data_IF_079529592187
#
_entry.id   IF_079529592187
#
_cell.length_a   1.000
_cell.length_b   1.000
_cell.length_c   1.000
_cell.angle_alpha   90.00
_cell.angle_beta   90.00
_cell.angle_gamma   90.00
#
_symmetry.space_group_name_H-M   'P 1'
#
loop_
_entity.id
_entity.type
_entity.pdbx_description
1 polymer ?
#
# COMPACT_ATOMS: atom_id res chain seq x y z
N UNK A 1 -16.51 -74.68 -30.80
CA UNK A 1 -15.71 -73.74 -31.91
C UNK A 1 -16.14 -72.37 -31.50
N UNK A 2 -15.10 -71.94 -31.35
CA UNK A 2 -13.93 -71.46 -32.19
C UNK A 2 -14.55 -70.54 -33.59
N UNK A 3 -14.30 -69.50 -33.62
CA UNK A 3 -12.78 -69.26 -34.67
C UNK A 3 -12.52 -67.46 -33.50
N UNK A 4 -11.40 -67.19 -32.92
CA UNK A 4 -10.70 -66.43 -32.83
C UNK A 4 -10.11 -65.51 -34.00
N UNK A 5 -9.75 -64.17 -33.61
CA UNK A 5 -8.97 -62.70 -33.78
C UNK A 5 -8.42 -62.52 -35.31
N UNK A 6 -8.83 -61.41 -35.72
CA UNK A 6 -7.53 -60.75 -36.13
C UNK A 6 -7.60 -59.29 -36.27
N UNK A 7 -6.22 -58.87 -35.47
CA UNK A 7 -5.61 -57.61 -34.55
C UNK A 7 -5.09 -57.11 -36.52
N UNK A 8 -4.83 -55.74 -36.59
CA UNK A 8 -3.72 -55.43 -36.97
C UNK A 8 -3.68 -54.24 -36.75
N UNK A 9 -2.18 -53.88 -36.50
CA UNK A 9 -2.22 -52.31 -36.08
C UNK A 9 -1.20 -51.94 -37.15
N UNK A 10 -1.10 -50.60 -37.43
CA UNK A 10 0.02 -49.97 -38.09
C UNK A 10 -0.42 -48.42 -36.98
N UNK A 11 0.50 -47.79 -36.76
CA UNK A 11 0.74 -46.43 -35.79
C UNK A 11 2.20 -46.18 -36.86
N UNK A 12 2.05 -45.18 -37.48
CA UNK A 12 2.99 -43.93 -37.60
C UNK A 12 2.77 -42.81 -38.75
N UNK A 13 2.63 -41.88 -38.14
CA UNK A 13 2.86 -40.44 -38.83
C UNK A 13 3.19 -39.66 -40.26
N UNK A 14 2.64 -38.47 -40.60
CA UNK A 14 3.08 -37.48 -40.97
C UNK A 14 2.28 -36.38 -40.88
N UNK A 15 2.51 -35.54 -39.91
CA UNK A 15 2.57 -34.05 -40.13
C UNK A 15 1.73 -33.57 -41.96
N UNK A 16 0.94 -32.65 -41.84
CA UNK A 16 0.67 -31.10 -41.03
C UNK A 16 -0.53 -30.32 -41.92
N UNK A 17 -1.41 -29.66 -41.03
CA UNK A 17 -1.93 -28.35 -41.46
C UNK A 17 -2.64 -27.58 -40.62
N UNK A 18 -2.13 -27.09 -39.91
CA UNK A 18 -3.00 -26.00 -38.83
C UNK A 18 -3.52 -25.29 -39.38
N UNK A 19 -5.07 -25.18 -40.13
CA UNK A 19 -5.90 -24.07 -40.07
C UNK A 19 -5.71 -22.91 -38.98
N UNK A 20 -5.16 -21.99 -39.52
CA UNK A 20 -4.68 -20.97 -38.54
C UNK A 20 -5.78 -20.12 -38.26
N UNK A 21 -6.69 -19.94 -37.46
CA UNK A 21 -7.18 -18.78 -37.50
C UNK A 21 -6.00 -17.80 -36.19
N UNK A 22 -5.56 -16.85 -37.29
CA UNK A 22 -4.64 -15.97 -36.19
C UNK A 22 -6.10 -14.53 -35.31
N UNK A 23 -5.73 -15.31 -34.51
CA UNK A 23 -5.76 -14.36 -33.12
C UNK A 23 -4.71 -13.24 -32.88
N UNK A 24 -4.92 -12.22 -33.49
CA UNK A 24 -3.52 -11.11 -32.73
C UNK A 24 -3.71 -11.02 -31.31
N UNK A 25 -2.71 -12.08 -30.69
CA UNK A 25 -2.72 -11.78 -29.22
C UNK A 25 -2.19 -10.71 -28.66
N UNK A 26 -2.96 -9.66 -29.26
CA UNK A 26 -2.95 -7.92 -27.98
C UNK A 26 -2.76 -9.05 -26.73
N UNK A 27 -1.75 -8.95 -26.05
CA UNK A 27 -1.49 -8.98 -24.94
C UNK A 27 -2.50 -7.85 -23.74
N UNK A 28 -3.35 -8.48 -23.51
CA UNK A 28 -4.56 -7.99 -22.66
C UNK A 28 -3.93 -7.21 -21.18
N UNK A 29 -3.07 -6.43 -21.53
CA UNK A 29 -2.69 -6.27 -19.89
C UNK A 29 -3.46 -5.89 -18.79
N UNK A 30 -3.58 -5.61 -17.93
CA UNK A 30 -4.50 -4.93 -16.97
C UNK A 30 -4.21 -3.45 -17.64
N UNK A 31 -5.08 -2.94 -17.23
CA UNK A 31 -4.86 -1.78 -17.06
C UNK A 31 -5.09 -1.04 -16.11
N UNK A 32 -4.93 -1.49 -14.61
CA UNK A 32 -5.18 -1.62 -13.65
C UNK A 32 -3.60 -1.31 -12.94
N UNK A 33 -3.50 -3.19 -12.77
CA UNK A 33 -2.20 -3.36 -12.21
C UNK A 33 -0.95 -4.17 -13.39
N UNK A 34 -1.00 -3.97 -14.52
CA UNK A 34 0.04 -4.25 -15.81
C UNK A 34 -0.24 -5.90 -16.14
N UNK A 35 -0.70 -6.50 -15.14
CA UNK A 35 -0.88 -8.01 -15.22
C UNK A 35 -1.90 -8.48 -15.69
N UNK A 36 -1.63 -10.16 -16.71
CA UNK A 36 -2.06 -10.26 -17.42
C UNK A 36 -3.83 -10.51 -17.21
N UNK A 37 -4.37 -9.92 -18.20
CA UNK A 37 -6.17 -9.77 -18.01
C UNK A 37 -7.00 -9.97 -19.33
N UNK A 38 -7.57 -10.59 -18.71
CA UNK A 38 -8.99 -11.60 -19.16
C UNK A 38 -10.22 -11.33 -19.20
N UNK A 39 -10.62 -10.00 -18.30
CA UNK A 39 -11.93 -9.68 -18.00
C UNK A 39 -12.31 -8.16 -18.67
N UNK A 40 -13.27 -7.53 -19.37
CA UNK A 40 -13.87 -6.35 -19.13
C UNK A 40 -14.24 -6.15 -18.09
N UNK A 41 -14.00 -5.27 -17.14
CA UNK A 41 -14.79 -4.51 -15.81
C UNK A 41 -15.05 -3.08 -15.40
N UNK A 42 -16.41 -2.56 -15.35
CA UNK A 42 -16.52 -1.38 -15.56
C UNK A 42 -15.97 -0.74 -16.79
N UNK A 43 -15.97 -1.05 -18.15
CA UNK A 43 -15.21 -0.24 -19.14
C UNK A 43 -13.74 -0.95 -19.48
N UNK A 44 -13.09 -1.02 -17.88
CA UNK A 44 -11.17 -1.17 -18.38
C UNK A 44 -11.61 -2.55 -18.25
N UNK A 45 -10.43 -3.30 -19.50
CA UNK A 45 -9.80 -4.48 -19.15
C UNK A 45 -8.66 -4.90 -17.84
N UNK A 46 -9.27 -5.60 -16.82
CA UNK A 46 -8.60 -5.88 -16.08
C UNK A 46 -7.96 -7.59 -15.76
N UNK A 47 -7.33 -7.71 -14.89
CA UNK A 47 -6.99 -9.01 -14.10
C UNK A 47 -8.21 -9.37 -13.33
N UNK A 48 -8.23 -10.76 -13.05
CA UNK A 48 -9.00 -11.68 -12.15
C UNK A 48 -8.91 -10.58 -10.70
N UNK A 49 -7.57 -10.36 -9.89
CA UNK A 49 -7.66 -9.86 -8.87
C UNK A 49 -8.12 -8.78 -8.71
N UNK A 50 -7.91 -7.63 -9.50
CA UNK A 50 -8.21 -6.34 -9.87
C UNK A 50 -10.16 -6.09 -9.63
N UNK A 51 -10.26 -7.20 -11.00
CA UNK A 51 -11.94 -7.74 -10.99
C UNK A 51 -12.48 -7.91 -9.34
N UNK A 52 -11.82 -8.98 -8.99
CA UNK A 52 -12.40 -8.97 -7.34
C UNK A 52 -12.07 -8.15 -6.05
N UNK A 53 -11.23 -7.24 -6.59
CA UNK A 53 -11.24 -6.49 -5.86
C UNK A 53 -11.82 -5.12 -5.90
N UNK A 54 -12.50 -4.76 -6.83
CA UNK A 54 -13.84 -3.74 -7.52
C UNK A 54 -15.27 -4.31 -6.77
N UNK A 55 -15.10 -5.54 -7.28
CA UNK A 55 -16.88 -6.28 -7.06
C UNK A 55 -16.72 -6.66 -5.10
N UNK A 56 -15.83 -6.56 -4.44
CA UNK A 56 -16.07 -6.70 -3.06
C UNK A 56 -16.28 -5.03 -2.27
N UNK A 57 -15.40 -4.49 -3.02
CA UNK A 57 -15.61 -2.88 -2.30
C UNK A 57 -16.85 -2.52 -3.25
N UNK A 58 -17.45 -3.05 -4.28
CA UNK A 58 -19.13 -2.45 -4.99
C UNK A 58 -20.11 -3.17 -3.82
N UNK A 59 -19.76 -4.09 -3.44
CA UNK A 59 -20.64 -4.99 -2.62
C UNK A 59 -21.10 -4.69 -1.40
N UNK A 60 -19.85 -4.21 -0.61
CA UNK A 60 -20.29 -3.71 0.12
C UNK A 60 -20.92 -2.06 0.59
N UNK A 61 -22.00 -2.12 0.20
CA UNK A 61 -22.87 -0.95 0.33
C UNK A 61 -22.34 0.47 0.06
N UNK A 62 -22.96 1.10 -1.88
CA UNK A 62 -23.64 1.99 -1.67
C UNK A 62 -23.16 2.68 -2.92
N UNK A 63 -23.27 2.64 -4.14
CA UNK A 63 -23.01 3.10 -5.41
C UNK A 63 -24.79 3.60 -5.57
N UNK A 64 -25.27 4.91 -5.98
CA UNK A 64 -26.63 5.32 -5.90
C UNK A 64 -26.18 5.35 -7.46
N UNK A 65 -26.93 4.38 -8.20
CA UNK A 65 -27.29 4.70 -9.30
C UNK A 65 -28.28 5.66 -9.55
N UNK A 66 -28.58 6.65 -10.54
CA UNK A 66 -29.64 7.74 -10.74
C UNK A 66 -29.97 8.83 -10.45
N UNK A 67 -30.37 10.17 -10.68
CA UNK A 67 -31.01 11.06 -10.62
C UNK A 67 -31.34 11.38 -9.36
N UNK A 68 -30.69 12.96 -9.59
CA UNK A 68 -31.30 14.41 -8.54
C UNK A 68 -30.43 14.68 -7.55
N UNK A 69 -29.21 15.17 -7.26
CA UNK A 69 -28.82 15.94 -6.26
C UNK A 69 -27.50 16.45 -7.28
N UNK A 70 -27.70 17.72 -7.86
CA UNK A 70 -26.66 19.14 -8.15
C UNK A 70 -26.42 19.10 -7.41
N UNK A 71 -24.91 19.51 -7.18
CA UNK A 71 -23.83 20.31 -6.33
C UNK A 71 -23.67 19.37 -5.10
N UNK A 72 -23.15 18.47 -5.06
CA UNK A 72 -21.20 18.33 -5.21
C UNK A 72 -20.89 17.27 -5.59
N UNK A 73 -20.10 17.04 -7.04
CA UNK A 73 -19.34 16.44 -7.37
C UNK A 73 -18.11 15.46 -6.99
N UNK A 74 -18.06 15.10 -5.67
CA UNK A 74 -17.40 14.24 -5.06
C UNK A 74 -17.35 13.09 -5.20
N UNK A 75 -16.89 12.46 -6.74
CA UNK A 75 -16.75 11.20 -7.34
C UNK A 75 -15.41 10.92 -7.70
N UNK A 76 -14.66 10.35 -7.16
CA UNK A 76 -13.06 9.50 -7.47
C UNK A 76 -13.17 9.71 -8.97
N UNK A 77 -12.68 10.24 -9.78
CA UNK A 77 -12.33 9.60 -11.10
C UNK A 77 -11.36 8.38 -11.38
N UNK A 78 -11.49 7.90 -12.67
CA UNK A 78 -10.81 6.32 -12.80
C UNK A 78 -9.12 6.50 -12.53
N UNK A 79 -8.97 7.85 -12.97
CA UNK A 79 -7.34 8.31 -12.89
C UNK A 79 -6.60 8.11 -11.42
N UNK A 80 -8.00 8.70 -10.91
CA UNK A 80 -7.89 8.76 -9.33
C UNK A 80 -8.06 7.74 -8.22
N UNK A 81 -8.82 6.29 -9.12
CA UNK A 81 -8.96 5.38 -8.18
C UNK A 81 -7.53 4.52 -9.10
N UNK A 82 -6.97 4.98 -10.21
CA UNK A 82 -5.53 4.15 -10.03
C UNK A 82 -4.79 4.82 -10.04
N UNK A 83 -4.63 5.59 -8.95
CA UNK A 83 -3.19 6.32 -8.49
C UNK A 83 -3.91 5.71 -7.05
N UNK A 84 -5.15 5.61 -6.60
CA UNK A 84 -5.40 5.20 -5.34
C UNK A 84 -4.66 3.70 -5.28
N UNK A 85 -5.34 2.84 -6.25
CA UNK A 85 -5.14 1.52 -6.46
C UNK A 85 -3.00 1.12 -6.44
N UNK A 86 -2.70 1.99 -7.57
CA UNK A 86 -1.08 1.91 -7.37
C UNK A 86 -0.56 2.26 -6.47
N UNK A 87 -0.97 3.37 -5.03
CA UNK A 87 -0.89 3.45 -4.28
C UNK A 87 -0.52 2.52 -3.38
N UNK A 88 -1.70 1.86 -3.03
CA UNK A 88 -2.30 0.51 -1.86
C UNK A 88 -1.64 -0.36 -2.10
N UNK A 89 -1.21 -0.71 -3.54
CA UNK A 89 -0.46 -2.51 -4.41
C UNK A 89 0.69 -2.04 -3.61
N UNK A 90 1.47 -0.49 -3.88
CA UNK A 90 2.82 -0.54 -3.28
C UNK A 90 3.20 -0.26 -1.95
N UNK A 91 2.16 -0.27 -1.05
CA UNK A 91 2.00 -0.73 0.18
C UNK A 91 1.83 -1.54 0.73
N UNK A 92 0.99 -2.29 0.10
CA UNK A 92 0.80 -3.90 0.24
C UNK A 92 2.02 -4.80 -0.48
N UNK A 93 2.50 -4.51 -1.65
CA UNK A 93 3.87 -5.56 -1.73
C UNK A 93 4.88 -5.37 -0.53
N UNK A 94 4.71 -3.96 -0.06
CA UNK A 94 6.14 -4.57 1.18
C UNK A 94 5.20 -4.35 2.20
N UNK A 95 3.97 -4.88 2.87
CA UNK A 95 2.83 -4.92 3.29
C UNK A 95 3.47 -5.44 4.79
N UNK A 96 3.77 -4.48 6.26
CA UNK A 96 3.77 -4.93 6.97
C UNK A 96 3.39 -5.57 7.62
N UNK A 97 2.36 -6.65 7.68
CA UNK A 97 1.97 -7.50 7.76
C UNK A 97 2.55 -9.15 8.11
N UNK A 98 3.18 -9.48 7.07
CA UNK A 98 4.01 -10.79 7.31
C UNK A 98 5.26 -10.44 7.99
N UNK A 99 6.07 -9.59 8.03
CA UNK A 99 6.92 -8.55 9.32
C UNK A 99 6.53 -8.87 10.61
N UNK A 100 5.42 -7.94 10.71
CA UNK A 100 4.86 -8.09 12.31
C UNK A 100 4.12 -9.38 12.53
N UNK A 101 3.64 -10.33 11.64
CA UNK A 101 3.44 -11.66 11.89
C UNK A 101 4.76 -12.60 12.87
N UNK A 102 5.93 -12.62 11.39
CA UNK A 102 6.91 -12.99 11.59
C UNK A 102 7.68 -12.62 12.82
N UNK A 103 7.47 -11.70 13.26
CA UNK A 103 8.26 -10.78 14.71
C UNK A 103 7.49 -11.47 15.65
N UNK A 104 5.86 -11.52 15.75
CA UNK A 104 5.33 -12.14 16.81
C UNK A 104 5.31 -13.69 16.92
N UNK A 105 5.09 -14.07 15.54
CA UNK A 105 5.53 -15.96 16.10
C UNK A 105 7.17 -15.55 16.65
N UNK A 106 8.17 -15.43 16.27
CA UNK A 106 9.63 -15.58 16.75
C UNK A 106 9.47 -14.90 18.36
N UNK A 107 8.89 -14.04 18.62
CA UNK A 107 8.44 -13.88 20.10
C UNK A 107 7.92 -15.33 20.91
N UNK A 108 6.71 -15.83 20.07
CA UNK A 108 6.16 -16.52 20.69
C UNK A 108 6.80 -17.67 20.89
N UNK A 109 7.55 -18.45 19.97
CA UNK A 109 8.56 -19.40 20.18
C UNK A 109 9.34 -19.08 21.28
N UNK A 110 9.71 -18.27 21.96
CA UNK A 110 10.75 -18.10 22.89
C UNK A 110 9.81 -18.03 24.30
N UNK A 111 10.51 -18.66 25.17
CA UNK A 111 10.46 -18.39 26.84
C UNK A 111 9.45 -16.93 26.90
N UNK A 112 8.75 -17.05 27.80
CA UNK A 112 8.07 -15.93 28.21
C UNK A 112 9.15 -14.93 28.99
N UNK A 113 10.32 -15.53 29.46
CA UNK A 113 10.96 -14.03 30.29
C UNK A 113 11.77 -13.60 29.46
N UNK A 114 11.99 -13.91 27.98
CA UNK A 114 12.77 -14.13 26.60
C UNK A 114 11.95 -12.96 25.79
N UNK A 115 10.44 -13.30 25.93
CA UNK A 115 10.11 -11.97 24.66
C UNK A 115 9.97 -10.81 24.85
N UNK A 116 10.35 -10.23 23.72
CA UNK A 116 9.86 -8.34 23.82
C UNK A 116 11.27 -8.11 24.60
N UNK A 117 12.54 -8.68 24.46
CA UNK A 117 13.90 -7.97 24.96
C UNK A 117 13.91 -6.94 24.37
N UNK A 118 14.47 -5.58 24.87
CA UNK A 118 15.08 -4.02 24.68
C UNK A 118 15.83 -4.48 22.91
N UNK A 119 16.94 -5.41 22.55
CA UNK A 119 17.19 -5.92 21.56
C UNK A 119 16.15 -5.80 20.26
N UNK A 120 15.50 -7.13 20.92
CA UNK A 120 14.50 -7.44 19.70
C UNK A 120 13.60 -6.76 19.39
N UNK A 121 12.99 -5.53 20.07
CA UNK A 121 11.82 -4.81 19.31
C UNK A 121 13.04 -3.61 19.21
N UNK A 122 14.11 -2.92 19.06
CA UNK A 122 15.15 -2.33 18.96
C UNK A 122 15.08 -2.54 17.40
N UNK A 123 15.59 -3.94 17.23
CA UNK A 123 15.91 -4.65 15.42
C UNK A 123 14.20 -4.30 15.19
N UNK A 124 13.57 -4.68 15.66
CA UNK A 124 12.00 -4.58 14.80
C UNK A 124 11.68 -3.14 14.79
N UNK A 125 12.08 -2.21 15.18
CA UNK A 125 11.60 -0.74 14.66
C UNK A 125 12.68 0.09 13.91
N UNK A 126 14.10 -0.77 13.97
CA UNK A 126 14.94 -0.28 12.81
C UNK A 126 14.70 -1.22 11.33
N UNK A 127 13.99 -2.42 11.96
CA UNK A 127 13.87 -2.94 10.01
C UNK A 127 12.25 -2.52 9.82
N UNK A 128 11.16 -1.75 10.39
CA UNK A 128 10.30 -1.67 10.03
C UNK A 128 10.17 -0.15 9.21
N UNK A 129 11.38 0.76 9.99
CA UNK A 129 11.99 2.00 9.35
C UNK A 129 12.61 1.65 8.15
N UNK A 130 13.64 0.76 8.28
CA UNK A 130 13.93 0.00 6.52
C UNK A 130 12.62 -0.45 5.63
N UNK A 131 11.86 -0.94 5.83
CA UNK A 131 10.65 -1.43 5.00
C UNK A 131 9.99 -0.17 4.69
N UNK A 132 9.45 0.57 5.07
CA UNK A 132 8.84 1.59 5.41
C UNK A 132 9.73 2.66 4.25
N UNK A 133 10.81 3.06 4.34
CA UNK A 133 11.93 3.41 3.57
C UNK A 133 11.88 3.22 2.20
N UNK A 134 11.69 1.53 2.15
CA UNK A 134 12.00 1.03 0.99
C UNK A 134 10.62 1.25 -0.20
N UNK A 135 9.32 1.53 0.64
CA UNK A 135 7.49 1.68 -0.12
C UNK A 135 8.04 3.34 -0.89
N UNK A 136 8.80 4.01 -0.59
CA UNK A 136 9.24 5.69 -0.43
C UNK A 136 9.57 5.19 -1.81
N UNK A 137 11.08 4.70 -1.64
CA UNK A 137 11.95 4.79 -2.95
C UNK A 137 11.64 4.00 -4.35
N UNK A 138 10.18 3.33 -4.33
CA UNK A 138 9.44 2.50 -5.47
C UNK A 138 8.27 3.17 -5.36
N UNK A 139 7.86 4.11 -4.74
CA UNK A 139 6.75 5.07 -5.46
C UNK A 139 6.61 5.72 -6.67
N UNK A 140 5.67 5.46 -7.52
CA UNK A 140 6.18 5.71 -9.27
C UNK A 140 6.63 7.87 -9.27
N UNK A 141 5.76 8.71 -8.41
CA UNK A 141 5.78 9.86 -7.97
C UNK A 141 6.89 10.08 -7.56
N UNK A 142 7.48 9.73 -6.68
CA UNK A 142 8.95 10.19 -5.97
C UNK A 142 9.79 9.46 -6.89
N UNK A 143 9.96 8.32 -7.63
CA UNK A 143 10.79 8.03 -8.75
C UNK A 143 10.58 9.09 -9.83
N UNK A 144 9.68 9.82 -10.03
CA UNK A 144 9.81 10.98 -11.01
C UNK A 144 10.61 12.28 -10.80
N UNK A 145 11.45 12.06 -9.50
CA UNK A 145 11.90 13.27 -9.23
C UNK A 145 13.47 12.99 -9.27
N UNK A 146 14.21 13.87 -9.56
CA UNK A 146 16.11 14.40 -9.69
C UNK A 146 16.42 13.10 -8.50
N UNK A 147 17.75 12.28 -8.49
CA UNK A 147 17.95 11.53 -7.73
C UNK A 147 18.49 12.52 -6.64
N UNK A 148 19.29 13.67 -6.57
CA UNK A 148 19.41 15.01 -5.50
C UNK A 148 18.56 15.26 -4.76
N UNK A 149 17.15 15.78 -5.50
CA UNK A 149 16.02 16.08 -4.51
C UNK A 149 15.18 14.48 -4.10
N UNK A 150 15.31 12.85 -4.29
CA UNK A 150 15.03 11.98 -3.58
C UNK A 150 15.86 11.64 -2.30
N UNK A 151 16.92 11.84 -2.71
CA UNK A 151 18.56 11.85 -1.76
C UNK A 151 17.57 12.60 -0.55
N UNK A 152 17.48 14.22 -0.56
CA UNK A 152 17.25 14.79 0.21
C UNK A 152 15.83 15.16 0.84
N UNK A 153 14.67 13.86 0.20
CA UNK A 153 13.35 14.10 0.70
C UNK A 153 13.28 12.86 1.61
N UNK A 154 14.58 11.69 1.14
CA UNK A 154 14.71 10.74 2.15
C UNK A 154 15.43 11.13 3.57
N UNK A 155 16.46 12.11 3.11
CA UNK A 155 17.15 12.81 4.51
C UNK A 155 16.21 13.33 5.57
N UNK A 156 14.66 14.36 5.07
CA UNK A 156 14.49 14.98 5.70
C UNK A 156 12.81 14.51 6.22
N UNK A 157 12.08 13.28 5.48
CA UNK A 157 10.86 13.43 5.43
C UNK A 157 10.93 11.91 6.15
N UNK A 158 11.89 10.87 5.52
CA UNK A 158 12.03 9.04 5.85
C UNK A 158 11.27 9.06 7.45
N UNK A 159 12.03 10.03 8.11
CA UNK A 159 12.68 9.78 9.97
C UNK A 159 11.23 10.02 10.58
N UNK A 160 10.71 11.10 10.22
CA UNK A 160 9.33 11.12 10.64
C UNK A 160 8.07 10.46 9.74
N UNK A 161 8.41 10.40 8.93
CA UNK A 161 7.04 9.27 7.95
C UNK A 161 7.07 8.11 8.46
N UNK A 162 8.30 7.26 8.22
CA UNK A 162 8.53 6.15 9.14
C UNK A 162 8.05 5.89 10.59
N UNK A 163 7.92 6.93 11.28
CA UNK A 163 7.70 7.28 12.55
C UNK A 163 5.97 7.13 12.90
N UNK A 164 5.33 7.73 12.03
CA UNK A 164 3.39 7.76 11.96
C UNK A 164 3.47 6.31 11.24
N UNK A 165 3.79 6.18 9.99
CA UNK A 165 3.86 4.57 9.55
C UNK A 165 3.63 3.47 10.25
N UNK A 166 5.11 3.33 11.68
CA UNK A 166 5.07 2.23 12.35
C UNK A 166 3.66 2.41 13.59
N UNK A 167 3.70 3.66 13.83
CA UNK A 167 2.34 3.76 14.80
C UNK A 167 1.34 3.39 14.01
N UNK A 168 0.98 3.09 12.81
CA UNK A 168 -0.15 2.62 12.43
C UNK A 168 0.09 1.20 11.96
N UNK A 169 0.99 0.87 11.98
CA UNK A 169 1.26 -0.89 12.07
C UNK A 169 1.15 -1.33 13.73
N UNK A 170 1.94 -0.48 14.69
CA UNK A 170 1.15 -0.64 16.14
C UNK A 170 -0.28 -1.16 16.49
N UNK A 171 -0.47 0.27 15.71
CA UNK A 171 -2.24 -0.22 15.93
C UNK A 171 -2.65 -1.36 15.47
N UNK A 172 -2.72 -1.39 14.19
CA UNK A 172 -2.87 -2.73 13.27
C UNK A 172 -3.15 -3.90 13.73
N UNK A 173 -2.00 -4.37 14.47
CA UNK A 173 -1.40 -5.36 15.37
C UNK A 173 -1.39 -5.46 16.67
N UNK A 174 -2.25 -4.26 17.13
CA UNK A 174 -2.00 -4.07 18.61
C UNK A 174 -0.83 -4.33 19.39
N UNK A 175 -0.02 -4.23 18.77
CA UNK A 175 1.34 -4.48 19.91
C UNK A 175 1.09 -4.10 21.08
N UNK A 176 1.11 -2.52 20.90
CA UNK A 176 0.95 -1.71 22.03
C UNK A 176 -0.31 -2.33 23.71
N UNK A 177 -0.86 -3.38 23.07
CA UNK A 177 -1.69 -3.52 23.83
C UNK A 177 -0.97 -4.98 24.65
N UNK A 178 0.41 -5.64 24.01
CA UNK A 178 1.41 -6.18 24.78
C UNK A 178 1.88 -5.79 26.03
N UNK A 179 1.78 -5.57 26.97
CA UNK A 179 2.28 -4.92 28.24
C UNK A 179 4.42 -5.06 28.01
N UNK A 180 4.55 -6.05 27.77
CA UNK A 180 5.79 -6.08 27.97
C UNK A 180 6.78 -5.25 26.48
N UNK A 181 6.06 -5.92 25.33
CA UNK A 181 6.33 -5.07 24.28
C UNK A 181 6.35 -3.18 24.73
N UNK A 182 5.63 -3.12 24.97
CA UNK A 182 5.20 -1.75 25.51
C UNK A 182 6.06 -1.13 26.54
N UNK A 183 6.41 -1.67 27.23
CA UNK A 183 7.28 -1.41 28.14
C UNK A 183 8.92 -1.36 27.66
N UNK A 184 9.40 -2.07 26.83
CA UNK A 184 10.47 -2.21 25.55
C UNK A 184 10.22 -0.72 25.18
N UNK A 185 8.71 -0.57 24.24
CA UNK A 185 8.73 0.99 23.81
C UNK A 185 8.78 2.03 24.53
N UNK A 186 8.53 2.02 25.67
CA UNK A 186 8.69 2.82 26.65
C UNK A 186 10.11 3.38 27.13
N UNK A 187 11.17 2.60 27.13
CA UNK A 187 12.78 2.37 27.09
C UNK A 187 13.23 2.80 26.16
N UNK A 188 13.18 2.85 25.12
CA UNK A 188 13.68 2.90 23.68
C UNK A 188 13.14 4.47 23.96
N UNK A 189 11.78 5.26 23.50
CA UNK A 189 11.76 6.08 22.75
C UNK A 189 11.00 6.94 24.35
N UNK A 190 11.67 6.91 25.78
CA UNK A 190 10.88 7.33 26.83
C UNK A 190 9.28 7.45 26.95
N UNK A 191 9.09 7.29 28.42
CA UNK A 191 7.71 7.35 28.95
C UNK A 191 6.83 8.22 27.86
N UNK A 192 7.21 9.67 27.88
CA UNK A 192 6.13 10.61 28.11
C UNK A 192 5.84 10.14 26.00
N UNK A 193 7.13 10.20 25.35
CA UNK A 193 7.02 10.11 23.70
C UNK A 193 5.90 8.73 23.74
N UNK A 194 6.36 7.33 24.33
CA UNK A 194 5.52 6.22 24.24
C UNK A 194 3.72 6.48 24.64
N UNK A 195 3.67 7.34 25.99
CA UNK A 195 2.51 7.14 25.92
C UNK A 195 1.53 8.23 24.83
N UNK A 196 2.44 9.19 24.28
CA UNK A 196 1.86 10.25 23.73
C UNK A 196 1.37 9.23 22.10
N UNK A 197 2.27 7.99 21.81
CA UNK A 197 2.45 7.85 20.80
C UNK A 197 1.02 6.54 20.98
N UNK A 198 0.96 5.89 22.49
CA UNK A 198 0.03 5.30 22.34
C UNK A 198 -2.04 6.30 22.41
N UNK A 199 -1.91 7.61 22.55
CA UNK A 199 -2.42 8.27 22.62
C UNK A 199 -3.24 8.49 21.23
N UNK A 200 -2.06 8.85 20.65
CA UNK A 200 -2.22 9.04 19.05
C UNK A 200 -3.01 7.75 18.29
N UNK A 201 -2.50 6.37 18.33
CA UNK A 201 -3.04 5.26 17.89
C UNK A 201 -4.15 4.94 18.48
N UNK A 202 -4.55 5.16 19.93
CA UNK A 202 -6.10 5.05 20.02
C UNK A 202 -6.97 5.95 19.45
N UNK A 203 -6.35 7.38 18.87
CA UNK A 203 -7.68 8.20 18.17
C UNK A 203 -7.37 7.84 16.76
N UNK A 204 -6.58 6.93 16.14
CA UNK A 204 -5.84 6.65 14.53
C UNK A 204 -7.07 6.01 13.69
N UNK A 205 -7.64 6.86 12.35
CA UNK A 205 -9.07 6.03 12.02
C UNK A 205 -8.58 4.57 11.18
N UNK A 206 -9.12 3.36 11.14
CA UNK A 206 -9.12 1.98 10.71
C UNK A 206 -8.98 1.81 9.48
N UNK A 207 -9.62 2.98 8.90
CA UNK A 207 -9.16 2.98 7.23
C UNK A 207 -7.55 2.83 6.83
N UNK A 208 -7.20 1.38 6.34
CA UNK A 208 -5.85 1.77 6.00
C UNK A 208 -6.17 2.38 4.44
N UNK A 209 -6.60 2.65 3.86
CA UNK A 209 -6.36 3.63 2.65
C UNK A 209 -6.08 5.28 2.76
N UNK A 210 -6.92 5.41 3.65
CA UNK A 210 -6.60 6.62 4.33
C UNK A 210 -5.08 7.55 4.60
N UNK A 211 -4.96 5.77 5.45
CA UNK A 211 -3.57 6.24 6.11
C UNK A 211 -2.34 6.51 5.49
N UNK A 212 -2.64 4.87 4.06
CA UNK A 212 -1.48 5.47 3.17
C UNK A 212 -1.42 6.86 2.42
N UNK A 213 -2.54 7.37 2.33
CA UNK A 213 -2.64 8.67 1.55
C UNK A 213 -2.17 9.61 1.99
N UNK A 214 -2.43 9.74 3.75
CA UNK A 214 -1.51 10.96 4.51
C UNK A 214 0.17 10.27 4.63
N UNK A 215 0.38 9.55 4.66
CA UNK A 215 1.72 8.87 4.82
C UNK A 215 2.83 9.19 3.22
N UNK A 216 1.68 9.73 2.04
CA UNK A 216 2.30 10.21 1.00
C UNK A 216 2.11 11.32 1.13
N UNK A 217 0.96 12.53 1.22
CA UNK A 217 1.67 13.38 1.49
C UNK A 217 2.70 14.42 2.72
N UNK A 218 2.79 13.11 3.62
CA UNK A 218 4.07 13.37 4.58
C UNK A 218 5.11 13.30 4.18
N UNK A 219 5.42 12.36 2.88
CA UNK A 219 6.72 11.61 2.30
C UNK A 219 7.25 12.74 1.60
N UNK A 220 5.97 13.73 0.68
CA UNK A 220 6.61 14.61 -0.30
C UNK A 220 6.29 16.19 0.51
N UNK A 221 6.40 16.11 1.77
CA UNK A 221 6.07 17.40 3.11
C UNK A 221 7.81 17.93 2.68
N UNK A 222 7.09 19.65 2.36
CA UNK A 222 9.12 20.09 1.93
C UNK A 222 8.69 20.78 3.55
N UNK A 223 7.70 21.13 4.80
CA UNK A 223 7.47 21.34 5.76
C UNK A 223 8.76 20.21 6.44
N UNK A 224 9.94 20.75 7.17
CA UNK A 224 10.55 20.18 8.47
C UNK A 224 9.46 19.88 9.59
N UNK A 225 8.89 19.07 9.73
CA UNK A 225 8.03 18.63 10.66
C UNK A 225 9.14 18.78 12.18
N UNK A 226 10.37 18.37 12.26
CA UNK A 226 10.65 18.63 13.98
C UNK A 226 12.08 18.79 14.20
N UNK A 227 13.02 18.69 13.20
CA UNK A 227 14.87 18.71 12.94
C UNK A 227 15.23 20.14 12.61
N UNK A 228 15.40 20.84 13.35
CA UNK A 228 16.08 21.93 13.12
C UNK A 228 17.84 21.38 13.06
N UNK A 229 18.27 20.53 12.12
CA UNK A 229 18.96 20.67 12.23
C UNK A 229 19.86 22.14 11.83
N UNK A 230 20.50 22.77 12.35
CA UNK A 230 21.08 24.01 12.18
C UNK A 230 22.02 24.39 10.92
N UNK A 231 22.43 23.46 10.10
CA UNK A 231 23.89 23.15 9.26
C UNK A 231 23.35 22.86 7.88
N UNK A 232 22.05 22.88 7.15
CA UNK A 232 22.63 22.44 6.08
C UNK A 232 21.43 23.31 5.09
N UNK A 233 21.66 23.70 4.04
CA UNK A 233 21.09 24.76 3.21
C UNK A 233 20.40 23.89 2.26
N UNK A 234 19.40 23.12 2.65
CA UNK A 234 18.88 21.98 1.74
C UNK A 234 17.90 22.49 0.90
N UNK A 235 18.46 22.62 -0.05
CA UNK A 235 17.62 23.52 -1.54
C UNK A 235 17.01 22.42 -1.86
N UNK A 236 16.14 22.23 -2.55
CA UNK A 236 15.75 21.03 -2.74
C UNK A 236 15.38 22.14 -4.04
N UNK A 237 16.03 21.22 -5.81
CA UNK A 237 15.65 21.64 -6.80
C UNK A 237 14.40 21.68 -8.07
N UNK A 238 13.49 21.13 -7.24
CA UNK A 238 12.27 21.11 -7.98
C UNK A 238 11.17 20.96 -6.69
N UNK A 239 11.51 21.98 -5.77
CA UNK A 239 9.96 22.25 -5.16
C UNK A 239 8.53 22.49 -5.56
N UNK A 240 8.75 22.73 -6.79
CA UNK A 240 6.82 23.11 -7.32
C UNK A 240 6.71 21.63 -7.62
N UNK A 241 7.94 20.92 -8.45
CA UNK A 241 7.48 19.29 -8.60
C UNK A 241 7.06 18.39 -7.31
N UNK A 242 7.28 18.38 -6.75
CA UNK A 242 7.13 18.07 -5.04
C UNK A 242 5.92 18.55 -4.07
N UNK A 243 5.26 20.13 -4.12
CA UNK A 243 4.36 20.50 -3.94
C UNK A 243 3.20 19.75 -4.63
N UNK A 244 3.57 20.05 -6.39
CA UNK A 244 3.01 19.35 -6.95
C UNK A 244 2.14 17.98 -6.52
N UNK A 245 2.82 17.36 -5.98
CA UNK A 245 2.90 15.58 -6.30
C UNK A 245 1.81 15.67 -4.81
N UNK A 246 2.51 15.89 -3.49
CA UNK A 246 1.86 16.88 -2.56
C UNK A 246 0.43 17.40 -2.62
N UNK A 247 0.01 17.92 -3.34
CA UNK A 247 -0.87 18.38 -3.47
C UNK A 247 -2.20 17.60 -4.35
N UNK A 248 -1.74 17.12 -4.94
CA UNK A 248 -2.06 15.81 -5.51
C UNK A 248 -2.83 14.57 -4.62
N UNK A 249 -2.07 13.99 -3.67
CA UNK A 249 -2.08 13.38 -2.97
C UNK A 249 -3.03 14.03 -1.77
N UNK A 250 -2.86 15.47 -1.68
CA UNK A 250 -3.89 16.17 -0.89
C UNK A 250 -5.43 15.99 -1.39
N UNK A 251 -5.53 16.61 -2.43
CA UNK A 251 -6.99 16.25 -3.55
C UNK A 251 -7.64 14.73 -3.04
N UNK A 252 -6.24 13.97 -3.56
CA UNK A 252 -7.13 12.18 -3.33
C UNK A 252 -7.16 11.95 -2.18
N UNK A 253 -6.62 12.18 -1.15
CA UNK A 253 -7.20 12.37 0.68
C UNK A 253 -8.64 12.92 0.28
N UNK A 254 -8.82 14.22 0.37
CA UNK A 254 -9.79 15.19 0.20
C UNK A 254 -11.17 14.23 -0.05
N UNK A 255 -10.84 13.90 -1.50
CA UNK A 255 -11.81 12.79 -2.46
C UNK A 255 -12.34 11.57 -1.55
N UNK A 256 -11.34 11.02 -1.50
CA UNK A 256 -11.68 9.44 -0.89
C UNK A 256 -12.04 9.80 0.31
N UNK A 257 -12.37 10.76 1.68
CA UNK A 257 -12.66 10.81 2.43
C UNK A 257 -13.96 11.06 2.55
N UNK A 258 -14.54 11.91 1.24
CA UNK A 258 -15.62 12.79 1.18
C UNK A 258 -16.47 11.51 0.46
N UNK A 259 -15.75 10.22 -0.64
CA UNK A 259 -16.50 9.35 -0.97
C UNK A 259 -16.79 8.09 0.32
N UNK A 260 -15.63 8.42 1.11
CA UNK A 260 -15.30 6.93 2.23
C UNK A 260 -16.90 7.33 3.55
N UNK A 261 -16.82 8.49 3.92
CA UNK A 261 -17.52 8.89 5.17
C UNK A 261 -18.73 9.71 4.53
N UNK A 262 -19.11 10.23 3.53
CA UNK A 262 -20.02 11.74 3.05
C UNK A 262 -19.57 12.42 3.18
N UNK A 263 -20.20 13.65 2.97
CA UNK A 263 -19.80 15.01 2.80
C UNK A 263 -19.88 15.61 5.03
N UNK A 264 -20.80 15.10 5.33
CA UNK A 264 -20.99 15.21 6.91
C UNK A 264 -20.04 15.16 7.94
N UNK A 265 -19.29 13.84 7.41
CA UNK A 265 -18.33 13.07 8.42
C UNK A 265 -16.75 13.58 7.61
N UNK A 266 -16.64 14.43 6.55
CA UNK A 266 -15.21 14.49 6.45
C UNK A 266 -15.03 15.88 6.22
N UNK A 267 -15.93 16.62 6.70
CA UNK A 267 -15.75 18.06 6.59
C UNK A 267 -15.79 18.23 8.37
#
# INVERSE_FOLDING_TARGET
MEITVTQNSTALSIFSTSAERQRNSISCECKICGASARYSYYGAIVCHSCKMFFKRNAENKQIPTSSSLESDQSILTLNQWNLIANLVHCFDQHNGYVFVEDFLEEQNRLPVKLRFKYPSVCNFFTSMKRKIQFIFERNVDFLSLSDYDRAILLRTTVEYTSNVASMFILCQYKLCDYPLFYKSTEMIFKSSAAKFTRRIIDQLDPDNTFIKLILSILAFSTTNYTVYKKNMPINLTNIKGILSIQDMYTDLTWRYLLYRYGHHQAV
#
